data_IF_785237506126
#
_entry.id   IF_785237506126
#
_cell.length_a   1.000
_cell.length_b   1.000
_cell.length_c   1.000
_cell.angle_alpha   90.00
_cell.angle_beta   90.00
_cell.angle_gamma   90.00
#
_symmetry.space_group_name_H-M   'P 1'
#
loop_
_entity.id
_entity.type
_entity.pdbx_description
1 polymer ?
#
# COMPACT_ATOMS: atom_id res chain seq x y z
N UNK A 1 -4.28 -25.11 9.09
CA UNK A 1 -5.20 -24.17 9.36
C UNK A 1 -6.45 -24.62 8.50
N UNK A 2 -7.83 -24.68 8.90
CA UNK A 2 -8.93 -25.32 7.52
C UNK A 2 -9.30 -23.68 7.35
N UNK A 3 -9.13 -23.64 5.77
CA UNK A 3 -9.77 -21.84 4.99
C UNK A 3 -11.21 -23.02 5.26
N UNK A 4 -12.08 -22.03 5.73
CA UNK A 4 -13.33 -22.14 6.09
C UNK A 4 -13.88 -21.25 4.71
N UNK A 5 -14.01 -21.53 3.51
CA UNK A 5 -13.80 -20.89 2.33
C UNK A 5 -15.97 -21.13 2.07
N UNK A 6 -16.83 -21.80 2.79
CA UNK A 6 -18.51 -21.24 3.06
C UNK A 6 -18.54 -20.15 3.44
N UNK A 7 -19.02 -19.67 1.90
CA UNK A 7 -19.92 -18.07 2.30
C UNK A 7 -21.43 -18.27 2.62
N UNK A 8 -21.88 -17.91 3.76
CA UNK A 8 -23.02 -18.03 4.12
C UNK A 8 -23.77 -17.07 4.61
N UNK A 9 -25.04 -16.66 4.70
CA UNK A 9 -25.67 -15.48 4.97
C UNK A 9 -24.98 -14.90 6.53
N UNK A 10 -25.16 -15.80 7.08
CA UNK A 10 -24.10 -15.29 8.54
C UNK A 10 -23.02 -14.31 8.11
N UNK A 11 -22.34 -15.21 7.04
CA UNK A 11 -20.85 -14.42 7.20
C UNK A 11 -21.17 -13.22 6.57
N UNK A 12 -22.10 -13.36 5.17
CA UNK A 12 -22.05 -11.74 4.34
C UNK A 12 -21.88 -10.86 5.56
N UNK A 13 -23.21 -11.04 6.10
CA UNK A 13 -23.76 -9.61 7.03
C UNK A 13 -23.05 -9.70 8.29
N UNK A 14 -22.37 -10.55 8.62
CA UNK A 14 -21.50 -10.04 9.66
C UNK A 14 -20.34 -9.46 9.19
N UNK A 15 -19.71 -10.17 8.18
CA UNK A 15 -18.90 -8.94 7.25
C UNK A 15 -19.05 -7.25 7.21
N UNK A 16 -19.82 -7.45 6.49
CA UNK A 16 -20.98 -6.30 6.27
C UNK A 16 -21.20 -5.29 7.07
N UNK A 17 -21.62 -5.46 8.51
CA UNK A 17 -21.75 -5.13 10.24
C UNK A 17 -20.53 -4.93 10.50
N UNK A 18 -19.25 -5.89 10.70
CA UNK A 18 -18.39 -5.35 11.28
C UNK A 18 -17.21 -4.16 10.51
N UNK A 19 -17.27 -4.08 9.50
CA UNK A 19 -16.68 -3.78 8.29
C UNK A 19 -17.38 -2.09 8.25
N UNK A 20 -18.69 -1.48 8.72
CA UNK A 20 -19.94 -0.67 9.08
C UNK A 20 -19.35 0.06 10.77
N UNK A 21 -19.40 -1.14 11.38
CA UNK A 21 -18.77 -0.46 12.62
C UNK A 21 -17.44 -0.03 12.87
N UNK A 22 -15.85 -0.89 11.77
CA UNK A 22 -14.64 -0.44 11.98
C UNK A 22 -14.71 0.89 12.09
N UNK A 23 -15.42 1.20 10.67
CA UNK A 23 -15.30 2.87 9.88
C UNK A 23 -15.78 3.92 10.82
N UNK A 24 -17.13 3.50 11.62
CA UNK A 24 -17.80 4.54 12.61
C UNK A 24 -16.69 4.93 13.91
N UNK A 25 -16.32 3.75 14.57
CA UNK A 25 -15.23 3.83 15.58
C UNK A 25 -13.77 4.46 14.82
N UNK A 26 -13.00 4.52 14.00
CA UNK A 26 -12.39 4.89 12.84
C UNK A 26 -12.70 5.94 12.82
N UNK A 27 -13.50 6.53 12.72
CA UNK A 27 -13.77 8.25 12.70
C UNK A 27 -13.98 8.80 13.90
N UNK A 28 -14.67 8.07 15.20
CA UNK A 28 -14.35 8.52 16.20
C UNK A 28 -13.08 8.61 16.74
N UNK A 29 -12.27 7.71 16.33
CA UNK A 29 -10.66 8.02 17.12
C UNK A 29 -10.95 6.71 18.23
N UNK A 30 -11.86 5.73 18.48
CA UNK A 30 -11.94 4.96 19.27
C UNK A 30 -11.45 3.69 19.10
N UNK A 31 -10.65 3.26 17.78
CA UNK A 31 -9.75 1.88 17.71
C UNK A 31 -8.46 2.61 17.10
N UNK A 32 -7.36 1.52 17.45
CA UNK A 32 -6.38 2.07 17.27
C UNK A 32 -5.88 0.56 16.03
N UNK A 33 -5.36 1.49 15.32
CA UNK A 33 -5.61 0.57 13.66
C UNK A 33 -4.07 0.96 13.11
N UNK A 34 -2.76 1.09 14.40
CA UNK A 34 -1.65 1.60 14.07
C UNK A 34 -0.96 0.02 13.16
N UNK A 35 -1.23 -0.79 13.96
CA UNK A 35 -0.52 -2.38 13.51
C UNK A 35 -1.03 -2.61 12.34
N UNK A 36 -2.22 -2.58 11.77
CA UNK A 36 -2.68 -2.92 10.50
C UNK A 36 -2.03 -1.54 9.50
N UNK A 37 -1.92 -0.48 9.95
CA UNK A 37 -1.40 0.29 8.92
C UNK A 37 0.20 -0.02 8.90
N UNK A 38 0.79 -0.30 9.40
CA UNK A 38 2.17 -0.44 9.49
C UNK A 38 2.35 -1.59 8.93
N UNK A 39 1.54 -3.02 9.11
CA UNK A 39 1.72 -3.84 7.68
C UNK A 39 1.10 -3.95 6.45
N UNK A 40 0.45 -2.96 6.54
CA UNK A 40 -0.03 -2.45 4.83
C UNK A 40 0.80 -1.39 4.19
N UNK A 41 1.37 -0.54 4.67
CA UNK A 41 1.93 0.55 4.16
C UNK A 41 3.47 0.23 4.42
N UNK A 42 4.45 -0.97 5.70
CA UNK A 42 5.64 -1.30 5.39
C UNK A 42 6.38 0.19 6.38
N UNK A 43 7.18 -0.36 7.01
CA UNK A 43 8.29 0.66 7.62
C UNK A 43 9.32 1.34 6.77
N UNK A 44 9.71 1.04 5.33
CA UNK A 44 10.84 1.23 4.63
C UNK A 44 10.06 1.93 3.76
N UNK A 45 9.23 2.96 3.51
CA UNK A 45 8.75 3.61 3.06
C UNK A 45 9.26 4.63 2.03
N UNK A 46 10.69 5.31 3.28
CA UNK A 46 11.35 6.48 2.68
C UNK A 46 12.49 5.78 2.10
N UNK A 47 12.80 4.82 2.00
CA UNK A 47 14.03 4.11 1.81
C UNK A 47 13.83 3.48 0.31
N UNK A 48 12.32 3.03 -0.22
CA UNK A 48 11.73 2.81 -1.05
C UNK A 48 11.86 4.21 -2.06
N UNK A 49 11.61 5.39 -1.41
CA UNK A 49 11.34 6.48 -2.09
C UNK A 49 12.61 7.32 -2.60
N UNK A 50 13.72 7.23 -1.96
CA UNK A 50 14.78 7.13 -2.10
C UNK A 50 16.03 6.22 -3.38
N UNK A 51 15.34 5.16 -2.94
CA UNK A 51 16.04 4.29 -4.71
C UNK A 51 14.81 4.35 -5.61
N UNK A 52 13.61 5.01 -5.81
CA UNK A 52 12.98 5.22 -6.69
C UNK A 52 13.51 6.68 -6.85
N UNK A 53 14.60 7.19 -6.33
CA UNK A 53 14.75 9.01 -6.80
C UNK A 53 16.04 8.68 -7.83
N UNK A 54 16.55 7.67 -7.39
CA UNK A 54 18.12 7.70 -7.61
C UNK A 54 18.23 6.62 -9.15
N UNK A 55 16.67 5.51 -9.11
CA UNK A 55 16.57 5.47 -10.55
C UNK A 55 16.21 6.42 -11.71
N UNK A 56 15.79 7.41 -10.85
CA UNK A 56 14.69 8.56 -11.82
C UNK A 56 16.28 9.35 -12.53
N UNK A 57 17.12 9.47 -11.14
CA UNK A 57 18.09 10.51 -11.88
C UNK A 57 19.05 9.31 -12.80
N UNK A 58 19.52 8.87 -12.65
CA UNK A 58 19.99 7.17 -13.56
C UNK A 58 19.34 7.47 -15.13
N UNK A 59 18.16 7.40 -15.04
CA UNK A 59 17.56 6.95 -16.32
C UNK A 59 17.61 8.58 -16.77
N UNK A 60 17.58 9.63 -16.16
CA UNK A 60 17.64 10.83 -16.69
C UNK A 60 19.18 11.07 -17.27
N UNK A 61 20.01 10.46 -16.94
CA UNK A 61 21.77 11.25 -17.09
C UNK A 61 21.81 9.72 -18.34
N UNK A 62 20.98 9.02 -18.24
CA UNK A 62 21.24 7.75 -20.06
C UNK A 62 20.39 8.12 -20.70
N UNK A 63 19.32 9.26 -20.54
CA UNK A 63 18.35 9.64 -21.67
C UNK A 63 19.57 10.79 -22.31
N UNK A 64 20.24 11.98 -21.18
CA UNK A 64 20.90 12.35 -21.85
C UNK A 64 22.08 12.03 -22.62
N UNK A 65 22.55 11.53 -21.82
CA UNK A 65 24.16 10.62 -22.81
C UNK A 65 23.64 10.19 -24.07
N UNK A 66 21.82 9.32 -24.25
CA UNK A 66 21.51 8.55 -25.56
C UNK A 66 21.53 10.08 -26.30
N UNK A 67 20.81 11.12 -26.11
CA UNK A 67 20.79 12.45 -26.72
C UNK A 67 22.01 12.92 -27.37
N UNK A 68 22.59 12.89 -26.72
CA UNK A 68 24.12 13.03 -27.16
C UNK A 68 25.15 12.52 -28.22
N UNK A 69 24.71 11.31 -27.84
CA UNK A 69 25.24 10.18 -29.28
C UNK A 69 24.57 9.89 -30.17
N UNK A 70 22.60 10.22 -30.25
CA UNK A 70 22.63 10.18 -31.41
C UNK A 70 22.75 11.69 -32.41
N UNK A 71 23.35 12.63 -31.93
CA UNK A 71 23.68 13.62 -32.50
C UNK A 71 24.56 13.65 -33.41
N UNK A 72 24.69 12.76 -34.89
CA UNK A 72 25.67 12.77 -35.93
C UNK A 72 24.14 12.54 -37.03
#
# INVERSE_FOLDING_TARGET
>A
MSQNTTITLKTLTAHELLSARENVCELFGLIDNSERRTLLVGDNREAQLEALKLKLEDLKRQVEEAKTNEGV
#
